data_IF_631687192774
#
_entry.id   IF_631687192774
#
_cell.length_a   1.000
_cell.length_b   1.000
_cell.length_c   1.000
_cell.angle_alpha   90.00
_cell.angle_beta   90.00
_cell.angle_gamma   90.00
#
_symmetry.space_group_name_H-M   'P 1'
#
loop_
_entity.id
_entity.type
_entity.pdbx_description
1 polymer ?
#
# COMPACT_ATOMS: atom_id res chain seq x y z
N UNK A 1 -4.31 -14.40 -50.15
CA UNK A 1 -4.97 -15.38 -50.47
C UNK A 1 -3.44 -16.36 -49.29
N UNK A 2 -4.20 -16.46 -48.22
CA UNK A 2 -4.46 -18.10 -47.18
C UNK A 2 -3.64 -19.42 -48.20
N UNK A 3 -3.45 -20.09 -46.89
CA UNK A 3 -3.24 -20.86 -45.73
C UNK A 3 -2.58 -22.02 -45.18
N UNK A 4 -1.53 -22.24 -44.53
CA UNK A 4 -1.24 -23.53 -43.56
C UNK A 4 -1.64 -24.75 -44.46
N UNK A 5 -0.18 -25.21 -43.66
CA UNK A 5 -0.52 -27.41 -43.04
C UNK A 5 0.04 -27.35 -42.19
N UNK A 6 -0.87 -27.77 -41.13
CA UNK A 6 -1.43 -28.70 -40.71
C UNK A 6 -0.67 -29.68 -40.05
N UNK A 7 -0.22 -29.81 -38.53
CA UNK A 7 0.61 -31.25 -37.68
C UNK A 7 -0.85 -31.49 -37.04
N UNK A 8 -1.02 -32.78 -37.20
CA UNK A 8 -2.43 -33.93 -36.73
C UNK A 8 -1.60 -34.59 -35.30
N UNK A 9 -2.41 -34.46 -34.44
CA UNK A 9 -2.25 -35.14 -33.07
C UNK A 9 -3.37 -36.21 -33.38
N UNK A 10 -3.30 -37.49 -32.76
CA UNK A 10 -3.85 -38.91 -32.79
C UNK A 10 -3.38 -38.75 -31.05
N UNK A 11 -4.81 -39.29 -30.44
CA UNK A 11 -4.46 -39.22 -29.07
C UNK A 11 -5.13 -41.08 -28.97
N UNK A 12 -4.37 -42.05 -28.09
CA UNK A 12 -4.92 -43.16 -27.38
C UNK A 12 -4.07 -43.87 -26.54
N UNK A 13 -4.61 -43.85 -25.12
CA UNK A 13 -4.14 -45.39 -24.61
C UNK A 13 -3.11 -45.51 -23.82
N UNK A 14 -2.51 -44.51 -22.65
CA UNK A 14 -1.97 -45.24 -21.30
C UNK A 14 -0.72 -46.19 -21.32
N UNK A 15 0.14 -45.86 -21.97
CA UNK A 15 1.47 -46.27 -22.05
C UNK A 15 2.30 -46.05 -22.81
N UNK A 16 3.43 -45.42 -22.61
CA UNK A 16 4.54 -44.55 -23.27
C UNK A 16 5.91 -46.25 -23.20
N UNK A 17 5.66 -46.77 -24.47
CA UNK A 17 7.17 -47.73 -24.56
C UNK A 17 7.74 -46.92 -25.87
N UNK A 18 8.55 -46.36 -25.36
CA UNK A 18 9.59 -45.38 -26.44
C UNK A 18 10.30 -47.12 -26.64
N UNK A 19 10.82 -47.38 -27.69
CA UNK A 19 11.19 -48.59 -28.10
C UNK A 19 12.91 -48.30 -28.11
N UNK A 20 13.71 -49.29 -27.26
CA UNK A 20 15.28 -48.88 -27.50
C UNK A 20 15.47 -49.34 -29.22
N UNK A 21 16.87 -48.54 -29.36
CA UNK A 21 17.78 -48.47 -30.41
C UNK A 21 18.90 -48.35 -30.38
N UNK A 22 19.56 -49.30 -29.76
CA UNK A 22 21.32 -49.14 -29.96
C UNK A 22 22.44 -48.57 -29.40
N UNK A 23 22.55 -48.54 -28.69
CA UNK A 23 23.98 -47.90 -28.27
C UNK A 23 25.19 -47.83 -29.00
N UNK A 24 25.02 -46.44 -29.78
CA UNK A 24 26.27 -46.30 -30.17
C UNK A 24 27.06 -44.93 -29.70
N UNK A 25 28.36 -45.25 -28.58
CA UNK A 25 29.19 -44.48 -28.15
C UNK A 25 29.34 -43.00 -28.36
N UNK A 26 28.19 -42.29 -27.99
CA UNK A 26 27.74 -40.70 -27.89
C UNK A 26 28.01 -40.54 -26.46
N UNK A 27 27.66 -41.03 -25.46
CA UNK A 27 27.68 -40.81 -23.95
C UNK A 27 28.47 -40.09 -23.18
N UNK A 28 27.92 -38.38 -23.48
CA UNK A 28 28.37 -37.85 -23.25
C UNK A 28 27.62 -36.56 -22.99
N UNK A 29 27.11 -36.71 -21.92
CA UNK A 29 26.49 -35.92 -20.94
C UNK A 29 25.48 -34.20 -21.49
N UNK A 30 24.23 -34.65 -22.20
CA UNK A 30 23.24 -33.70 -22.14
C UNK A 30 22.73 -33.86 -20.16
N UNK A 31 23.63 -33.82 -19.48
CA UNK A 31 23.51 -33.58 -17.62
C UNK A 31 22.19 -32.79 -18.33
N UNK A 32 21.04 -32.68 -17.99
CA UNK A 32 20.10 -31.99 -17.78
C UNK A 32 20.36 -31.02 -16.50
N UNK A 33 20.44 -29.68 -17.00
CA UNK A 33 20.76 -28.37 -15.92
C UNK A 33 19.63 -28.54 -15.73
N UNK A 34 19.18 -29.34 -14.26
CA UNK A 34 18.24 -29.27 -13.53
C UNK A 34 18.31 -27.61 -12.82
N UNK A 35 17.70 -26.37 -13.68
CA UNK A 35 17.91 -24.98 -13.01
C UNK A 35 17.32 -24.89 -11.58
N UNK A 36 18.26 -25.18 -10.62
CA UNK A 36 17.96 -25.06 -8.97
C UNK A 36 16.99 -24.07 -9.10
N UNK A 37 15.99 -24.53 -8.48
CA UNK A 37 14.61 -23.09 -7.87
C UNK A 37 15.62 -22.86 -6.99
N UNK A 38 15.93 -21.43 -6.94
CA UNK A 38 15.97 -21.17 -5.95
C UNK A 38 14.80 -21.00 -4.49
N UNK A 39 15.39 -21.86 -3.07
CA UNK A 39 14.63 -22.14 -2.21
C UNK A 39 13.82 -20.72 -1.13
N UNK A 40 14.39 -19.58 -2.31
CA UNK A 40 14.07 -18.33 -1.15
C UNK A 40 12.48 -17.97 -1.72
N UNK A 41 12.38 -18.18 -3.07
CA UNK A 41 11.46 -17.90 -3.93
C UNK A 41 9.77 -18.42 -3.43
N UNK A 42 9.84 -20.12 -2.68
CA UNK A 42 8.69 -20.01 -2.31
C UNK A 42 8.69 -19.63 -0.56
N UNK A 43 9.47 -18.73 -0.03
CA UNK A 43 8.97 -18.10 1.28
C UNK A 43 8.04 -17.01 1.07
N UNK A 44 7.24 -17.11 1.94
CA UNK A 44 6.73 -15.75 2.59
C UNK A 44 7.46 -14.71 2.50
N UNK A 45 8.64 -14.60 2.55
CA UNK A 45 9.48 -13.13 2.81
C UNK A 45 10.05 -12.73 0.88
N UNK A 46 9.84 -13.89 0.23
CA UNK A 46 9.97 -13.73 -1.29
C UNK A 46 8.85 -12.77 -1.43
N UNK A 47 7.54 -13.22 -1.21
CA UNK A 47 6.15 -12.48 -1.64
C UNK A 47 6.05 -11.30 -0.54
N UNK A 48 6.16 -11.24 0.46
CA UNK A 48 6.12 -10.05 1.36
C UNK A 48 7.42 -8.98 1.19
N UNK A 49 8.62 -9.28 1.28
CA UNK A 49 9.48 -8.09 1.29
C UNK A 49 10.22 -8.50 0.18
N UNK A 50 10.06 -9.08 -0.70
CA UNK A 50 10.88 -9.65 -2.01
C UNK A 50 12.38 -9.86 -1.75
N UNK A 51 12.42 -10.83 -0.67
CA UNK A 51 13.60 -11.25 -0.63
C UNK A 51 13.57 -13.00 -1.18
N UNK A 52 13.76 -12.44 -2.53
CA UNK A 52 13.86 -14.05 -3.17
C UNK A 52 14.92 -14.73 -3.74
N UNK A 53 16.12 -14.18 -3.78
CA UNK A 53 17.03 -15.20 -4.06
C UNK A 53 18.06 -15.28 -2.66
N UNK A 54 18.45 -16.44 -2.08
CA UNK A 54 19.58 -16.84 -1.55
C UNK A 54 21.02 -16.93 -1.77
N UNK A 55 21.68 -16.23 -1.30
CA UNK A 55 22.66 -15.56 -1.12
C UNK A 55 23.69 -15.69 0.26
N UNK A 56 24.54 -16.38 0.47
CA UNK A 56 25.73 -16.70 2.03
C UNK A 56 24.56 -17.56 3.00
N UNK A 57 23.17 -18.72 2.50
CA UNK A 57 22.67 -18.83 3.17
C UNK A 57 21.40 -17.99 3.53
N UNK A 58 21.59 -16.77 2.78
CA UNK A 58 20.35 -15.97 3.51
C UNK A 58 19.30 -15.43 2.58
N UNK A 59 18.17 -15.09 2.59
CA UNK A 59 17.25 -14.52 1.18
C UNK A 59 17.41 -12.96 1.20
N UNK A 60 17.97 -12.51 0.04
CA UNK A 60 18.29 -11.24 -0.51
C UNK A 60 17.23 -10.77 -1.41
N UNK A 61 17.46 -9.63 -1.85
CA UNK A 61 17.21 -8.81 -2.79
C UNK A 61 17.71 -8.44 -3.81
N UNK A 62 18.17 -8.72 -4.85
CA UNK A 62 19.15 -8.48 -6.30
C UNK A 62 18.35 -7.29 -7.08
N UNK A 63 17.55 -7.09 -7.39
CA UNK A 63 17.11 -6.96 -8.19
C UNK A 63 15.91 -6.14 -8.21
N UNK A 64 15.40 -4.83 -8.65
CA UNK A 64 14.46 -4.13 -8.54
C UNK A 64 13.27 -4.89 -8.29
N UNK A 65 12.77 -5.84 -9.35
CA UNK A 65 11.88 -6.83 -9.93
C UNK A 65 11.52 -7.69 -8.65
N UNK A 66 11.88 -7.87 -7.74
CA UNK A 66 11.74 -8.64 -6.82
C UNK A 66 10.88 -7.88 -5.84
N UNK A 67 11.40 -6.54 -5.46
CA UNK A 67 10.94 -5.46 -4.73
C UNK A 67 9.23 -5.33 -5.12
N UNK A 68 9.08 -4.82 -6.61
CA UNK A 68 8.12 -4.15 -7.28
C UNK A 68 6.98 -5.49 -7.28
N UNK A 69 7.45 -6.72 -7.04
CA UNK A 69 6.62 -7.61 -7.07
C UNK A 69 5.53 -8.32 -5.66
N UNK A 70 6.72 -7.08 -4.52
CA UNK A 70 6.30 -7.86 -3.37
C UNK A 70 4.82 -6.82 -2.99
N UNK A 71 4.48 -7.41 -1.62
CA UNK A 71 3.62 -6.46 -1.29
C UNK A 71 3.88 -5.38 -0.44
N UNK A 72 5.65 -5.44 0.09
CA UNK A 72 6.58 -4.49 0.53
C UNK A 72 6.20 -3.32 -0.32
N UNK A 73 6.61 -3.13 -1.45
CA UNK A 73 6.42 -2.26 -2.21
C UNK A 73 5.06 -1.90 -2.39
N UNK A 74 3.96 -2.35 -2.87
CA UNK A 74 2.42 -2.26 -3.30
C UNK A 74 2.19 -1.63 -1.89
N UNK A 75 1.98 -1.91 -0.90
CA UNK A 75 1.68 -1.16 0.59
C UNK A 75 2.28 -0.30 1.10
N UNK A 76 3.72 0.11 1.18
CA UNK A 76 4.70 0.60 1.64
C UNK A 76 5.67 1.37 0.69
N UNK A 77 5.38 1.27 -0.41
CA UNK A 77 6.60 2.04 -1.42
C UNK A 77 7.71 1.65 -1.06
N UNK A 78 7.79 0.43 -0.65
CA UNK A 78 9.80 -0.29 -0.54
C UNK A 78 10.07 -1.13 -2.06
N UNK A 79 10.04 -0.27 -3.01
CA UNK A 79 10.05 -0.72 -4.19
C UNK A 79 11.55 -0.54 -5.04
N UNK A 80 12.44 -0.36 -4.72
CA UNK A 80 13.82 0.06 -4.83
C UNK A 80 14.98 -1.18 -3.96
N UNK A 81 15.81 -2.21 -4.64
CA UNK A 81 16.71 -2.77 -3.77
C UNK A 81 17.57 -1.96 -3.09
N UNK A 82 18.46 -1.50 -1.60
CA UNK A 82 18.96 -1.32 -1.10
C UNK A 82 19.65 -2.00 0.02
N UNK A 83 20.71 -2.66 0.02
CA UNK A 83 21.26 -3.22 1.00
C UNK A 83 21.15 -4.86 1.18
N UNK A 84 20.38 -5.36 -0.31
CA UNK A 84 20.06 -6.67 -0.72
C UNK A 84 18.55 -6.77 0.09
N UNK A 85 18.01 -5.73 -0.04
CA UNK A 85 16.88 -5.45 0.58
C UNK A 85 15.57 -4.63 -0.36
N UNK A 86 14.44 -4.61 0.29
CA UNK A 86 13.56 -3.49 -0.47
C UNK A 86 13.01 -2.17 0.36
N UNK A 87 13.52 -1.34 -0.10
CA UNK A 87 13.42 0.31 0.28
C UNK A 87 13.04 1.33 -0.71
N UNK A 88 12.20 2.41 0.17
CA UNK A 88 12.34 3.64 -0.95
C UNK A 88 13.10 4.19 -0.92
N UNK A 89 13.81 4.44 -2.53
CA UNK A 89 15.05 5.02 -2.60
C UNK A 89 14.68 6.57 -3.25
N UNK A 90 13.76 6.63 -3.54
CA UNK A 90 13.55 7.42 -4.47
C UNK A 90 11.60 7.79 -4.34
N UNK A 91 11.27 9.19 -4.75
CA UNK A 91 9.81 9.56 -4.16
C UNK A 91 9.02 8.61 -5.17
N UNK A 92 9.53 8.38 -6.31
CA UNK A 92 8.68 7.57 -7.39
C UNK A 92 7.67 5.94 -6.84
N UNK A 93 9.27 5.55 -5.83
CA UNK A 93 8.80 4.39 -5.22
C UNK A 93 7.75 5.02 -4.08
N UNK A 94 7.39 5.67 -3.71
CA UNK A 94 5.98 6.01 -3.03
C UNK A 94 5.03 6.67 -3.56
N UNK A 95 5.44 7.18 -4.93
CA UNK A 95 3.81 7.82 -5.36
C UNK A 95 3.46 6.79 -6.52
N UNK A 96 4.25 5.97 -7.14
CA UNK A 96 3.44 4.99 -8.16
C UNK A 96 2.95 3.97 -8.00
N UNK A 97 3.55 3.36 -6.87
CA UNK A 97 3.05 1.86 -6.09
C UNK A 97 2.27 1.72 -5.12
N UNK A 98 2.74 3.09 -4.31
CA UNK A 98 2.67 2.31 -2.70
C UNK A 98 0.74 2.92 -2.58
N UNK A 99 0.28 1.99 -1.39
CA UNK A 99 -1.35 2.46 -1.04
C UNK A 99 -0.59 3.65 0.22
N UNK A 100 0.42 3.36 0.95
CA UNK A 100 1.07 4.26 1.84
C UNK A 100 0.80 5.91 1.37
N UNK A 101 1.36 6.26 0.56
CA UNK A 101 1.52 7.35 -0.74
C UNK A 101 -0.07 7.34 -0.24
N UNK A 102 -0.68 7.22 -0.95
CA UNK A 102 -2.66 7.00 -1.51
C UNK A 102 -3.54 7.30 -0.39
N UNK A 103 -3.06 6.61 0.49
CA UNK A 103 -4.01 6.57 1.95
C UNK A 103 -3.12 7.09 3.26
N UNK A 104 -2.04 7.49 3.46
CA UNK A 104 -1.92 8.60 4.33
C UNK A 104 -1.24 9.98 3.89
N UNK A 105 -0.52 10.05 3.10
CA UNK A 105 -0.08 11.10 2.43
C UNK A 105 1.65 11.15 2.57
N UNK A 106 2.11 9.70 2.89
CA UNK A 106 3.13 9.42 2.62
C UNK A 106 3.57 9.26 1.45
N UNK A 107 4.05 10.34 1.16
CA UNK A 107 4.65 10.65 -0.59
C UNK A 107 6.06 10.64 -0.53
N UNK A 108 6.77 11.01 0.23
CA UNK A 108 8.51 11.78 0.12
C UNK A 108 8.89 10.51 0.79
N UNK A 109 10.31 10.53 0.54
CA UNK A 109 10.95 10.00 1.00
C UNK A 109 12.22 10.57 2.43
N UNK A 110 11.91 9.51 3.29
CA UNK A 110 13.27 10.11 4.19
C UNK A 110 13.87 8.67 4.80
N UNK A 111 15.25 8.45 4.88
CA UNK A 111 15.48 7.36 5.58
C UNK A 111 15.28 5.67 4.86
N UNK A 112 15.11 6.34 3.86
CA UNK A 112 14.64 4.82 2.96
C UNK A 112 13.47 4.70 2.85
N UNK A 113 12.39 5.38 3.67
CA UNK A 113 11.24 5.15 4.33
C UNK A 113 10.27 6.35 3.36
N UNK A 114 9.05 5.82 3.04
CA UNK A 114 8.09 6.75 2.43
C UNK A 114 7.24 7.72 3.90
N UNK A 115 7.14 8.86 4.05
CA UNK A 115 6.97 9.67 5.02
C UNK A 115 6.38 10.65 4.69
N UNK A 116 5.60 11.92 5.10
CA UNK A 116 4.76 12.89 4.85
C UNK A 116 5.99 14.14 5.20
N UNK A 117 6.10 14.53 3.80
CA UNK A 117 7.04 15.70 4.49
C UNK A 117 6.30 17.25 3.74
N UNK A 118 5.78 17.20 3.09
CA UNK A 118 4.88 18.37 2.59
C UNK A 118 3.32 18.77 2.63
N UNK A 119 3.07 19.46 2.61
CA UNK A 119 1.24 19.34 3.26
C UNK A 119 0.70 19.44 1.39
N UNK A 120 1.58 19.30 0.36
CA UNK A 120 0.86 18.62 -0.71
C UNK A 120 0.50 17.10 -1.05
N UNK A 121 1.58 16.59 -0.18
CA UNK A 121 1.22 15.14 0.01
C UNK A 121 0.31 14.44 0.73
N UNK A 122 -0.02 15.44 2.06
CA UNK A 122 -1.21 15.13 2.84
C UNK A 122 -2.60 15.80 2.17
N UNK A 123 -2.50 16.56 1.24
CA UNK A 123 -3.78 17.24 0.30
C UNK A 123 -4.31 16.37 -0.55
N UNK A 124 -3.25 15.17 -1.12
CA UNK A 124 -3.67 14.16 -2.52
C UNK A 124 -3.99 12.63 -1.54
N UNK A 125 -3.81 12.96 -0.70
CA UNK A 125 -4.02 11.52 0.68
C UNK A 125 -6.15 11.50 0.65
N UNK A 126 -6.43 10.21 0.72
CA UNK A 126 -7.81 9.81 1.32
C UNK A 126 -8.16 8.48 1.97
N UNK A 127 -9.14 8.82 2.93
CA UNK A 127 -8.57 7.41 3.34
C UNK A 127 -10.07 7.14 3.33
N UNK A 128 -10.14 5.26 3.64
CA UNK A 128 -12.04 4.92 3.27
C UNK A 128 -11.63 4.37 4.51
N UNK A 129 -12.97 4.79 5.07
CA UNK A 129 -13.57 4.35 6.36
C UNK A 129 -14.97 4.09 5.99
N UNK A 130 -14.70 2.93 7.07
CA UNK A 130 -16.24 1.49 6.51
C UNK A 130 -17.20 2.63 6.87
N UNK A 131 -18.51 3.00 6.25
CA UNK A 131 -20.21 3.48 6.40
C UNK A 131 -20.76 1.96 6.60
N UNK A 132 -21.96 2.11 7.04
CA UNK A 132 -22.84 1.50 7.55
C UNK A 132 -23.47 1.31 6.18
N UNK A 133 -23.72 2.31 5.77
CA UNK A 133 -24.95 2.45 4.58
C UNK A 133 -24.49 2.18 3.51
N UNK A 134 -23.19 2.73 3.18
CA UNK A 134 -22.35 2.44 1.56
C UNK A 134 -21.30 1.48 2.03
N UNK A 135 -20.54 0.39 2.33
CA UNK A 135 -19.71 -0.53 2.35
C UNK A 135 -18.53 0.21 3.16
N UNK A 136 -17.91 1.29 2.36
CA UNK A 136 -16.64 2.02 2.21
C UNK A 136 -17.20 3.46 1.58
N UNK A 137 -16.57 4.54 2.61
CA UNK A 137 -17.12 5.84 1.98
C UNK A 137 -14.99 6.23 2.10
N UNK A 138 -14.67 7.42 0.84
CA UNK A 138 -13.73 8.15 0.72
C UNK A 138 -13.69 8.90 1.71
N UNK A 139 -12.68 9.55 2.49
CA UNK A 139 -12.70 11.05 2.86
C UNK A 139 -11.22 11.73 2.91
N UNK A 140 -11.10 12.77 2.22
CA UNK A 140 -9.94 13.49 1.96
C UNK A 140 -9.72 13.75 3.34
N UNK A 141 -8.07 13.73 3.48
CA UNK A 141 -7.48 13.86 5.31
C UNK A 141 -7.61 14.65 5.49
N UNK A 142 -6.87 16.24 4.34
CA UNK A 142 -7.28 17.53 4.78
C UNK A 142 -8.97 17.94 4.73
N UNK A 143 -9.59 17.92 3.61
CA UNK A 143 -10.70 18.21 3.39
C UNK A 143 -11.87 17.74 4.26
N UNK A 144 -11.40 16.21 4.56
CA UNK A 144 -12.63 15.46 5.73
C UNK A 144 -11.76 15.84 6.86
N UNK A 145 -10.72 15.53 7.28
CA UNK A 145 -10.08 15.00 8.96
C UNK A 145 -9.78 16.71 9.23
N UNK A 146 -9.14 17.79 8.51
CA UNK A 146 -8.21 18.88 8.58
C UNK A 146 -7.25 18.56 9.01
N UNK A 147 -6.48 17.49 8.57
CA UNK A 147 -5.07 16.48 8.20
C UNK A 147 -4.14 17.34 7.02
N UNK A 148 -4.02 18.22 7.32
CA UNK A 148 -3.32 19.21 5.94
C UNK A 148 -1.67 19.35 6.35
N UNK A 149 -1.47 19.25 7.21
CA UNK A 149 0.16 19.34 7.45
C UNK A 149 0.73 18.29 7.97
N UNK A 150 2.20 18.26 7.24
CA UNK A 150 2.92 17.31 7.24
C UNK A 150 3.86 17.38 8.78
N UNK A 151 3.27 16.27 10.31
CA UNK A 151 3.99 17.00 11.47
C UNK A 151 4.69 15.48 11.45
N UNK A 152 5.74 15.16 12.25
CA UNK A 152 5.84 14.12 12.25
C UNK A 152 6.10 12.28 11.47
N UNK A 153 6.40 12.97 10.04
CA UNK A 153 6.18 12.33 8.97
C UNK A 153 4.61 11.61 8.82
N UNK A 154 3.91 12.36 9.05
CA UNK A 154 2.33 11.81 9.08
C UNK A 154 1.60 13.44 8.50
N UNK A 155 0.46 12.73 8.28
CA UNK A 155 -0.30 14.11 8.44
C UNK A 155 -1.23 14.47 9.66
N UNK A 156 -1.79 15.82 9.49
CA UNK A 156 -2.04 16.22 11.01
C UNK A 156 -2.30 17.40 10.93
N UNK A 157 -3.46 17.94 11.60
CA UNK A 157 -4.24 19.61 11.58
C UNK A 157 -2.88 19.98 12.46
N UNK A 158 -2.51 21.39 11.58
CA UNK A 158 -1.26 22.19 12.21
C UNK A 158 -2.16 23.40 12.91
N UNK A 159 -3.09 23.56 12.93
CA UNK A 159 -4.03 24.85 13.32
C UNK A 159 -5.86 24.47 13.32
N UNK A 160 -6.03 25.16 14.26
CA UNK A 160 -7.96 24.91 14.21
C UNK A 160 -8.42 25.65 13.12
N UNK A 161 -7.63 26.06 12.34
CA UNK A 161 -7.91 26.71 10.79
C UNK A 161 -8.27 25.26 10.04
N UNK A 162 -7.63 24.60 9.92
CA UNK A 162 -7.30 23.30 9.02
C UNK A 162 -8.69 22.33 9.70
N UNK A 163 -8.93 22.41 10.99
CA UNK A 163 -10.10 22.03 11.71
C UNK A 163 -11.37 22.28 11.54
N UNK A 164 -11.21 23.49 11.38
CA UNK A 164 -12.53 24.47 11.01
C UNK A 164 -12.71 23.86 9.50
N UNK A 165 -12.42 24.57 8.57
CA UNK A 165 -12.51 24.30 6.97
C UNK A 165 -12.93 22.55 6.63
N UNK A 166 -12.84 21.52 7.88
CA UNK A 166 -12.83 20.29 7.40
C UNK A 166 -14.83 19.87 7.47
N UNK A 167 -15.35 18.62 6.83
CA UNK A 167 -16.03 18.16 6.52
C UNK A 167 -16.69 17.32 8.22
N UNK A 168 -15.33 17.08 9.64
CA UNK A 168 -15.90 16.46 10.69
C UNK A 168 -16.14 18.00 11.72
N UNK A 169 -15.72 19.32 10.97
CA UNK A 169 -16.45 20.57 12.05
C UNK A 169 -17.57 20.57 11.74
N UNK A 170 -18.05 20.84 10.56
CA UNK A 170 -19.07 20.74 9.88
C UNK A 170 -20.43 20.09 10.21
N UNK A 171 -20.21 19.15 10.33
CA UNK A 171 -21.11 17.58 10.75
C UNK A 171 -21.00 17.77 12.10
N UNK A 172 -19.97 17.24 12.88
CA UNK A 172 -19.76 16.83 14.02
C UNK A 172 -19.05 17.86 15.07
N UNK A 173 -18.80 18.96 14.48
CA UNK A 173 -18.19 20.24 15.42
C UNK A 173 -17.12 19.79 15.89
N UNK A 174 -16.28 18.96 14.90
CA UNK A 174 -15.02 18.89 15.42
C UNK A 174 -13.91 19.86 15.37
N UNK A 175 -13.87 20.80 15.37
CA UNK A 175 -13.35 21.99 15.14
C UNK A 175 -11.89 22.73 15.59
N UNK A 176 -11.61 22.21 17.00
CA UNK A 176 -10.69 22.89 17.58
C UNK A 176 -9.08 21.55 17.51
N UNK A 177 -7.93 21.79 17.28
CA UNK A 177 -7.24 20.79 17.07
C UNK A 177 -6.42 20.84 17.93
N UNK A 178 -5.87 19.56 18.75
CA UNK A 178 -5.84 18.88 19.67
C UNK A 178 -4.76 17.77 19.78
N UNK A 179 -4.12 17.67 20.18
CA UNK A 179 -3.02 16.22 20.01
C UNK A 179 -2.99 15.86 18.81
N UNK A 180 -3.02 16.24 17.54
CA UNK A 180 -2.64 16.11 16.24
C UNK A 180 -3.98 15.48 15.58
N UNK A 181 -5.48 15.64 16.44
CA UNK A 181 -6.73 15.54 15.79
C UNK A 181 -7.67 17.04 16.09
N UNK A 182 -8.61 16.94 15.36
CA UNK A 182 -9.86 17.84 15.46
C UNK A 182 -10.81 17.15 16.33
N UNK A 183 -10.87 18.15 17.49
CA UNK A 183 -11.95 17.76 18.02
C UNK A 183 -13.11 18.65 18.87
N UNK A 184 -14.06 19.08 18.78
CA UNK A 184 -14.50 19.82 19.90
C UNK A 184 -14.14 19.96 21.14
N UNK A 185 -13.25 21.37 21.16
CA UNK A 185 -13.23 22.06 22.22
C UNK A 185 -14.39 22.54 23.47
N UNK A 186 -15.20 22.96 23.13
CA UNK A 186 -16.56 24.23 23.21
C UNK A 186 -17.83 23.54 22.78
N UNK A 187 -18.68 24.30 23.57
CA UNK A 187 -19.82 23.90 22.84
C UNK A 187 -19.80 24.97 21.72
N UNK A 188 -19.24 25.98 21.45
CA UNK A 188 -19.27 26.74 20.21
C UNK A 188 -18.69 26.01 18.83
N UNK A 189 -17.78 25.37 18.96
CA UNK A 189 -17.64 24.38 18.20
C UNK A 189 -18.70 22.98 17.79
N UNK A 190 -19.29 22.91 18.86
CA UNK A 190 -20.60 21.59 18.82
C UNK A 190 -21.81 22.68 17.84
N UNK A 191 -22.40 23.91 18.51
CA UNK A 191 -22.99 24.78 17.45
C UNK A 191 -22.98 25.15 16.35
N UNK A 192 -21.34 25.40 16.05
CA UNK A 192 -21.25 25.06 14.02
C UNK A 192 -21.81 23.79 13.73
N UNK A 193 -22.01 22.95 14.03
CA UNK A 193 -22.20 21.42 13.96
C UNK A 193 -23.85 21.51 13.04
N UNK A 194 -23.61 20.28 12.25
CA UNK A 194 -25.35 20.06 11.98
C UNK A 194 -25.61 19.18 12.73
N UNK A 195 -24.86 17.93 13.23
CA UNK A 195 -25.41 17.28 14.46
C UNK A 195 -25.83 18.08 15.86
N UNK A 196 -25.72 19.28 16.13
CA UNK A 196 -26.48 20.44 17.04
C UNK A 196 -27.33 20.59 16.74
N UNK A 197 -27.86 21.31 15.10
CA UNK A 197 -29.02 21.46 14.42
C UNK A 197 -29.96 20.58 13.81
N UNK A 198 -29.50 19.58 13.91
CA UNK A 198 -30.50 18.54 13.54
C UNK A 198 -31.07 17.06 15.23
N UNK A 199 -29.79 17.29 16.50
CA UNK A 199 -29.80 16.16 16.95
C UNK A 199 -29.99 16.70 18.15
N UNK A 200 -29.83 18.22 18.87
CA UNK A 200 -28.87 18.48 19.68
C UNK A 200 -28.19 18.35 20.06
N UNK A 201 -27.17 17.82 19.86
CA UNK A 201 -26.16 17.54 20.12
C UNK A 201 -25.33 18.48 20.37
N UNK A 202 -25.63 19.58 21.24
CA UNK A 202 -24.75 20.93 21.12
C UNK A 202 -23.72 21.26 22.26
N UNK A 203 -23.78 19.97 23.13
CA UNK A 203 -22.52 20.23 24.64
C UNK A 203 -21.52 19.58 23.79
N UNK A 204 -19.76 20.08 24.43
CA UNK A 204 -18.99 19.47 24.06
C UNK A 204 -18.81 18.57 25.58
N UNK A 205 -18.09 17.19 25.49
CA UNK A 205 -17.76 16.63 26.21
C UNK A 205 -17.03 15.34 25.33
N UNK A 206 -15.56 15.62 26.38
CA UNK A 206 -14.38 14.52 25.92
C UNK A 206 -14.29 14.71 24.41
N UNK A 207 -13.52 15.94 23.66
CA UNK A 207 -13.57 16.13 22.35
C UNK A 207 -14.72 15.99 21.28
N UNK A 208 -16.02 15.39 21.53
CA UNK A 208 -17.02 14.93 21.10
C UNK A 208 -18.47 16.21 21.70
N UNK A 209 -19.55 16.43 20.55
CA UNK A 209 -20.34 16.53 20.77
C UNK A 209 -21.55 15.88 21.29
N UNK A 210 -21.85 16.07 22.10
CA UNK A 210 -23.23 15.11 23.13
C UNK A 210 -24.80 16.50 23.11
N UNK A 211 -25.44 15.62 23.45
CA UNK A 211 -26.78 16.10 24.30
C UNK A 211 -26.51 16.42 25.74
N UNK A 212 -27.31 17.34 25.96
CA UNK A 212 -27.19 17.50 27.32
C UNK A 212 -26.91 16.27 28.37
#
# INVERSE_FOLDING_TARGET
MRNQAKTRRIKSNGRWIMKAFSCSLLLCIALACSKSDDPCKRTDDCKAKGLCVSLQGRCVSVTKDHCLQSTACSENGLCSVLDGRCAAVDEADCRLHSQICARTGQCDVRQNKCVSRRAASCRTAKERIRDVKRAYIEVDLCGGLGHCRAVDGRCQPGSDTDCRTAFVCREWGRCSVKHGTCLAKNDTDCRRSRACRETGACTARMGKCEKP
#
